data_IF_782231820670
#
_entry.id   IF_782231820670
#
_cell.length_a   1.000
_cell.length_b   1.000
_cell.length_c   1.000
_cell.angle_alpha   90.00
_cell.angle_beta   90.00
_cell.angle_gamma   90.00
#
_symmetry.space_group_name_H-M   'P 1'
#
loop_
_entity.id
_entity.type
_entity.pdbx_description
1 polymer ?
#
# COMPACT_ATOMS: atom_id res chain seq x y z
N UNK A 1 -14.39 10.25 11.03
CA UNK A 1 -14.96 10.65 9.96
C UNK A 1 -16.18 11.84 10.07
N UNK A 2 -15.64 12.88 9.69
CA UNK A 2 -16.58 14.38 9.58
C UNK A 2 -17.43 14.14 8.30
N UNK A 3 -18.24 15.03 7.92
CA UNK A 3 -19.53 15.38 7.40
C UNK A 3 -18.68 15.77 5.91
N UNK A 4 -17.81 16.12 5.82
CA UNK A 4 -17.23 16.79 4.35
C UNK A 4 -16.25 15.44 3.94
N UNK A 5 -15.67 14.83 4.83
CA UNK A 5 -15.09 13.16 3.97
C UNK A 5 -15.92 12.08 3.50
N UNK A 6 -17.19 12.44 4.37
CA UNK A 6 -18.42 11.72 3.85
C UNK A 6 -19.03 12.43 2.53
N UNK A 7 -19.48 13.21 2.41
CA UNK A 7 -19.67 13.85 1.16
C UNK A 7 -18.62 13.65 -0.03
N UNK A 8 -16.90 14.10 0.16
CA UNK A 8 -16.22 13.83 -0.79
C UNK A 8 -16.25 12.27 -1.30
N UNK A 9 -16.34 11.25 -0.20
CA UNK A 9 -16.50 9.95 -0.37
C UNK A 9 -17.63 9.58 -1.16
N UNK A 10 -18.92 9.91 -1.11
CA UNK A 10 -20.35 9.71 -1.67
C UNK A 10 -20.13 10.00 -3.09
N UNK A 11 -19.47 11.55 -3.35
CA UNK A 11 -19.49 12.01 -4.64
C UNK A 11 -18.28 11.21 -5.52
N UNK A 12 -17.18 10.67 -5.08
CA UNK A 12 -16.31 10.47 -5.69
C UNK A 12 -15.87 8.39 -5.84
N UNK A 13 -17.92 7.99 -5.43
CA UNK A 13 -17.92 6.77 -5.25
C UNK A 13 -16.33 5.78 -4.53
N UNK A 14 -15.65 6.21 -3.17
CA UNK A 14 -15.05 5.95 -2.98
C UNK A 14 -15.12 4.61 -1.66
N UNK A 15 -14.18 3.61 -1.84
CA UNK A 15 -14.82 2.90 -0.60
C UNK A 15 -13.65 2.56 0.44
N UNK A 16 -13.97 2.16 1.69
CA UNK A 16 -13.25 2.15 2.45
C UNK A 16 -12.14 0.77 2.37
N UNK A 17 -11.21 0.39 2.40
CA UNK A 17 -10.24 -1.04 2.27
C UNK A 17 -9.70 -0.86 3.50
N UNK A 18 -9.16 -0.14 4.23
CA UNK A 18 -7.88 0.09 5.21
C UNK A 18 -8.83 0.67 6.67
N UNK A 19 -9.15 -0.46 7.24
CA UNK A 19 -9.65 -0.10 8.87
C UNK A 19 -8.37 0.72 9.67
N UNK A 20 -8.93 1.38 11.14
CA UNK A 20 -7.43 2.11 12.08
C UNK A 20 -7.14 0.74 12.33
N UNK A 21 -7.66 -0.84 12.67
CA UNK A 21 -6.64 -1.89 13.11
C UNK A 21 -5.94 -2.21 11.95
N UNK A 22 -5.93 -2.08 10.68
CA UNK A 22 -5.58 -2.60 9.68
C UNK A 22 -4.20 -1.66 9.29
N UNK A 23 -4.35 -0.11 9.41
CA UNK A 23 -3.20 0.84 9.76
C UNK A 23 -2.35 -0.17 10.69
N UNK A 24 -2.72 -0.04 12.05
CA UNK A 24 -1.38 -0.48 12.84
C UNK A 24 -0.89 -1.76 12.72
N UNK A 25 -1.37 -2.70 11.91
CA UNK A 25 -1.07 -3.77 11.18
C UNK A 25 0.02 -3.54 10.45
N UNK A 26 -0.26 -2.62 9.82
CA UNK A 26 0.73 -2.32 8.47
C UNK A 26 2.45 -1.77 9.50
N UNK A 27 2.02 -0.99 10.82
CA UNK A 27 3.11 -0.48 11.62
C UNK A 27 3.62 -1.95 12.12
N UNK A 28 2.88 -2.52 12.80
CA UNK A 28 4.16 -3.54 12.85
C UNK A 28 4.34 -4.81 12.04
N UNK A 29 4.07 -4.84 11.14
CA UNK A 29 4.49 -5.64 9.79
C UNK A 29 5.61 -4.73 9.51
N UNK A 30 5.94 -3.46 9.58
CA UNK A 30 7.09 -2.74 8.59
C UNK A 30 7.96 -2.88 9.58
N UNK A 31 7.52 -2.85 11.30
CA UNK A 31 8.74 -2.57 11.94
C UNK A 31 9.33 -3.95 12.21
N UNK A 32 8.90 -5.10 11.78
CA UNK A 32 9.34 -6.74 12.12
C UNK A 32 10.79 -7.05 11.74
N UNK A 33 11.35 -5.75 10.94
CA UNK A 33 12.84 -6.22 10.16
C UNK A 33 13.06 -5.12 10.16
N UNK A 34 14.62 -4.77 11.58
CA UNK A 34 15.35 -3.82 12.06
C UNK A 34 15.77 -3.03 10.97
N UNK A 35 16.26 -3.50 10.33
CA UNK A 35 17.11 -3.21 8.87
C UNK A 35 16.69 -2.30 7.88
N UNK A 36 14.87 -2.23 8.23
CA UNK A 36 14.35 -1.46 6.84
C UNK A 36 13.72 -0.47 7.78
N UNK A 37 14.02 0.63 7.37
CA UNK A 37 13.21 2.13 7.74
C UNK A 37 12.54 2.45 7.04
N UNK A 38 11.09 2.16 6.85
CA UNK A 38 10.13 2.56 5.49
C UNK A 38 9.83 3.98 5.62
N UNK A 39 10.31 4.46 4.31
CA UNK A 39 9.99 6.30 3.60
C UNK A 39 8.91 5.98 2.94
N UNK A 40 7.83 6.67 3.26
CA UNK A 40 6.73 6.57 2.20
C UNK A 40 6.45 8.10 1.91
N UNK A 41 5.25 8.12 0.83
CA UNK A 41 4.79 9.29 0.10
C UNK A 41 3.61 8.52 0.27
N UNK A 42 2.29 9.63 0.34
CA UNK A 42 1.10 9.22 0.26
C UNK A 42 -0.08 10.91 -0.19
N UNK A 43 -1.24 10.05 -0.46
CA UNK A 43 -1.98 11.53 -1.81
C UNK A 43 -3.39 11.00 -0.25
N UNK A 44 -3.52 12.35 0.46
CA UNK A 44 -5.17 12.51 1.23
C UNK A 44 -6.10 12.46 -0.14
N UNK A 45 -7.53 11.92 0.56
CA UNK A 45 -8.64 11.81 -0.04
C UNK A 45 -8.54 13.71 -0.99
N UNK A 46 -8.95 14.82 0.28
CA UNK A 46 -8.64 16.06 -0.53
C UNK A 46 -7.93 16.53 -1.53
N UNK A 47 -6.66 16.00 -1.31
CA UNK A 47 -5.76 16.45 -1.72
C UNK A 47 -5.55 16.03 -3.66
N UNK A 48 -4.86 17.16 -4.49
CA UNK A 48 -4.64 17.27 -5.98
C UNK A 48 -4.02 16.05 -6.21
N UNK A 49 -2.70 15.61 -4.85
CA UNK A 49 -1.65 14.99 -5.20
C UNK A 49 -1.21 14.48 -4.07
N UNK A 50 0.28 13.64 -3.87
CA UNK A 50 0.42 13.09 -2.45
C UNK A 50 1.29 14.26 -2.56
N UNK A 51 1.95 14.03 -1.26
CA UNK A 51 2.92 14.61 -0.53
C UNK A 51 4.56 14.58 -1.34
N UNK A 52 5.13 15.53 -1.61
CA UNK A 52 6.44 15.64 -2.40
C UNK A 52 7.64 14.68 -1.65
N UNK A 53 7.31 13.18 -2.69
CA UNK A 53 8.68 12.22 -2.26
C UNK A 53 8.92 11.38 -1.26
N UNK A 54 9.71 10.60 -1.27
CA UNK A 54 9.53 9.62 -0.29
C UNK A 54 10.23 10.17 1.20
N UNK A 55 9.64 10.33 2.30
CA UNK A 55 9.93 10.88 3.54
C UNK A 55 9.43 9.74 4.16
N UNK A 56 11.05 9.50 6.19
CA UNK A 56 10.58 8.42 6.82
C UNK A 56 9.27 8.69 7.06
N UNK A 57 8.76 7.65 7.89
CA UNK A 57 7.45 7.40 8.22
C UNK A 57 7.38 7.57 9.67
N UNK A 58 6.27 9.22 10.26
CA UNK A 58 5.90 9.12 11.19
C UNK A 58 4.60 8.30 12.08
N UNK A 59 5.07 7.45 12.87
CA UNK A 59 3.74 6.35 12.55
C UNK A 59 2.88 7.13 13.22
N UNK A 60 3.27 7.68 14.57
CA UNK A 60 1.42 8.24 15.34
C UNK A 60 1.30 9.40 14.09
N UNK A 61 1.78 10.40 13.61
CA UNK A 61 1.06 11.25 12.63
C UNK A 61 0.23 10.40 11.72
N UNK A 62 1.21 9.72 11.10
CA UNK A 62 0.32 8.93 9.68
C UNK A 62 -1.24 8.42 10.20
N UNK A 63 -0.80 7.65 11.55
CA UNK A 63 -2.47 6.80 12.18
C UNK A 63 -3.46 8.14 13.03
N UNK A 64 -3.02 8.97 12.97
CA UNK A 64 -4.12 10.54 13.68
C UNK A 64 -4.81 10.79 12.14
N UNK A 65 -3.80 11.12 10.90
CA UNK A 65 -4.49 10.78 10.42
C UNK A 65 -5.24 9.94 8.66
N UNK A 66 -5.04 8.31 9.47
CA UNK A 66 -5.37 7.35 8.29
C UNK A 66 -6.10 7.38 7.83
N UNK A 67 -7.35 7.83 8.09
CA UNK A 67 -9.04 7.65 7.66
C UNK A 67 -9.09 8.66 6.51
N UNK A 68 -7.95 9.68 6.49
CA UNK A 68 -8.12 10.44 5.22
C UNK A 68 -7.19 10.06 3.86
N UNK A 69 -6.19 8.87 4.16
CA UNK A 69 -5.21 8.47 3.24
C UNK A 69 -5.70 7.79 2.47
N UNK A 70 -5.80 8.63 1.29
CA UNK A 70 -6.32 7.61 -0.15
C UNK A 70 -5.41 6.61 -0.67
N UNK A 71 -4.31 6.60 -0.13
CA UNK A 71 -3.03 5.71 -0.24
C UNK A 71 -1.79 5.84 0.13
N UNK A 72 -1.07 5.01 0.61
CA UNK A 72 0.42 5.31 0.66
C UNK A 72 1.24 4.39 0.32
N UNK A 73 1.80 5.04 -0.80
CA UNK A 73 3.23 4.41 -1.47
C UNK A 73 4.55 4.13 -0.25
N UNK A 74 5.01 2.98 -0.63
CA UNK A 74 6.54 2.65 0.43
C UNK A 74 7.35 2.57 -0.69
N UNK A 75 8.66 3.19 -0.49
CA UNK A 75 9.99 2.68 -0.92
C UNK A 75 10.37 1.45 -0.90
N UNK A 76 10.90 0.36 -1.72
CA UNK A 76 10.97 -0.61 -1.32
C UNK A 76 12.33 -0.41 -1.20
N UNK A 77 12.95 0.37 -1.25
CA UNK A 77 14.49 0.45 -2.25
C UNK A 77 15.26 1.30 -0.53
N UNK A 78 15.91 0.88 0.32
CA UNK A 78 16.93 1.65 0.87
C UNK A 78 18.70 1.67 0.44
N UNK A 79 18.71 3.22 -0.06
CA UNK A 79 19.98 3.31 -0.17
C UNK A 79 21.26 4.02 1.04
N UNK A 80 21.92 3.26 1.28
CA UNK A 80 23.35 3.59 2.20
C UNK A 80 24.62 4.66 1.13
N UNK A 81 24.03 5.36 1.99
CA UNK A 81 26.14 6.38 1.47
C UNK A 81 27.05 5.55 2.46
N UNK A 82 27.65 5.15 1.59
CA UNK A 82 29.16 4.61 2.52
C UNK A 82 30.54 5.52 2.04
N UNK A 83 30.30 6.57 1.50
CA UNK A 83 31.23 7.54 1.52
C UNK A 83 31.67 8.35 -0.26
N UNK A 84 32.01 9.42 0.10
CA UNK A 84 32.46 9.90 -1.63
C UNK A 84 33.09 8.97 -2.44
N UNK A 85 33.71 7.84 -2.10
CA UNK A 85 34.55 6.69 -3.37
C UNK A 85 33.65 5.60 -3.20
N UNK A 86 33.29 5.04 -2.47
CA UNK A 86 32.20 3.74 -2.20
C UNK A 86 30.80 4.08 -3.22
N UNK A 87 29.94 3.31 -4.11
CA UNK A 87 29.23 3.19 -4.64
C UNK A 87 28.03 2.98 -3.42
N UNK A 88 26.74 3.64 -4.01
CA UNK A 88 25.83 4.09 -3.06
C UNK A 88 25.29 2.07 -2.92
N UNK A 89 25.33 1.63 -1.22
CA UNK A 89 24.16 0.06 -1.52
C UNK A 89 22.83 0.19 -1.44
N UNK A 90 22.74 -0.43 -2.56
CA UNK A 90 21.10 0.01 -2.59
C UNK A 90 20.79 -1.67 -2.06
N UNK A 91 19.76 -1.44 -1.18
CA UNK A 91 19.47 -2.49 -0.36
C UNK A 91 17.50 -3.28 -0.96
N UNK A 92 17.14 -3.90 -1.81
CA UNK A 92 16.06 -4.06 -1.86
C UNK A 92 14.53 -5.00 -0.95
N UNK A 93 13.72 -4.45 -0.14
CA UNK A 93 12.84 -4.60 0.35
C UNK A 93 11.49 -5.61 -0.45
N UNK A 94 11.57 -5.01 -1.54
CA UNK A 94 10.31 -5.10 -2.19
C UNK A 94 9.55 -6.59 -1.58
N UNK A 95 9.93 -8.07 -1.37
CA UNK A 95 9.28 -9.41 -1.01
C UNK A 95 9.51 -9.21 0.30
N UNK A 96 9.97 -8.82 1.19
CA UNK A 96 9.61 -8.68 2.42
C UNK A 96 8.74 -8.06 2.73
N UNK A 97 8.54 -6.47 1.99
CA UNK A 97 7.01 -5.40 2.45
C UNK A 97 6.05 -6.59 1.42
N UNK A 98 6.05 -7.18 0.89
CA UNK A 98 5.13 -7.99 -0.31
C UNK A 98 4.30 -9.10 0.59
N UNK A 99 5.70 -9.91 1.49
CA UNK A 99 5.35 -10.99 2.03
C UNK A 99 4.43 -10.35 3.67
N UNK A 100 4.62 -8.95 4.26
CA UNK A 100 4.26 -8.88 5.33
C UNK A 100 2.60 -8.10 4.68
N UNK A 101 2.32 -7.73 3.58
CA UNK A 101 1.19 -7.21 3.58
C UNK A 101 0.40 -8.15 3.05
N UNK A 102 0.91 -9.94 2.29
CA UNK A 102 0.00 -10.61 2.63
C UNK A 102 -0.68 -11.50 3.76
N UNK A 103 0.96 -11.55 4.37
CA UNK A 103 0.25 -12.00 6.04
C UNK A 103 -0.69 -11.06 6.76
N UNK A 104 -1.10 -9.70 6.50
CA UNK A 104 -1.85 -9.02 7.54
C UNK A 104 -3.59 -9.04 6.14
N UNK A 105 -3.24 -9.19 5.14
CA UNK A 105 -3.99 -8.86 4.05
C UNK A 105 -4.60 -7.73 3.58
N UNK A 106 -3.48 -6.83 3.94
CA UNK A 106 -3.37 -5.36 3.00
C UNK A 106 -3.61 -5.01 1.62
N UNK A 107 -4.57 -4.56 1.50
CA UNK A 107 -4.74 -3.67 -0.16
C UNK A 107 -4.04 -3.30 -1.16
N UNK A 108 -3.02 -4.03 -1.59
CA UNK A 108 -1.83 -3.16 -2.50
C UNK A 108 -1.85 -3.85 -3.94
N UNK A 109 -1.51 -2.49 -4.39
CA UNK A 109 -0.44 -2.69 -5.80
C UNK A 109 0.95 -2.18 -5.99
N UNK A 110 1.50 -3.10 -6.90
CA UNK A 110 2.86 -2.45 -7.77
C UNK A 110 2.65 -1.31 -8.10
N UNK A 111 3.43 -0.66 -8.05
CA UNK A 111 3.57 0.91 -8.83
C UNK A 111 4.95 0.76 -8.97
N UNK A 112 5.67 2.27 -10.36
CA UNK A 112 7.13 2.06 -11.05
C UNK A 112 7.87 2.48 -9.86
N UNK A 113 7.41 2.83 -8.80
CA UNK A 113 8.21 3.90 -7.56
C UNK A 113 8.25 3.09 -6.34
N UNK A 114 7.01 2.07 -5.96
CA UNK A 114 7.23 1.57 -4.46
C UNK A 114 5.33 0.66 -4.84
N UNK A 115 5.66 0.19 -3.60
CA UNK A 115 4.24 -0.52 -3.34
C UNK A 115 3.67 0.57 -2.66
N UNK A 116 2.30 0.27 -3.56
CA UNK A 116 1.15 1.00 -2.81
C UNK A 116 -0.28 0.40 -2.36
N UNK A 117 -0.11 0.85 -0.74
CA UNK A 117 -1.17 0.35 0.10
C UNK A 117 -2.29 1.21 0.02
N UNK A 118 -3.44 0.75 -0.16
CA UNK A 118 -4.50 1.72 -0.63
C UNK A 118 -5.65 1.48 0.76
N UNK A 119 -5.49 2.87 1.16
CA UNK A 119 -7.20 3.44 2.52
C UNK A 119 -8.43 3.37 1.67
N UNK A 120 -8.67 3.51 0.21
CA UNK A 120 -9.76 3.91 0.00
C UNK A 120 -9.83 3.24 -1.75
N UNK A 121 -10.83 2.73 -2.28
CA UNK A 121 -10.72 2.40 -3.72
C UNK A 121 -11.89 2.91 -4.38
N UNK A 122 -11.45 3.21 -5.75
CA UNK A 122 -12.34 4.36 -6.77
C UNK A 122 -13.44 2.78 -7.60
N UNK A 123 -14.53 2.85 -7.89
CA UNK A 123 -15.21 1.99 -8.55
C UNK A 123 -14.78 1.80 -9.95
N UNK A 124 -13.74 2.72 -10.09
CA UNK A 124 -13.10 2.66 -11.62
C UNK A 124 -11.83 1.92 -11.71
N UNK A 125 -11.28 2.23 -10.69
CA UNK A 125 -9.73 1.51 -10.38
C UNK A 125 -9.46 0.41 -10.66
N UNK A 126 -8.77 -0.22 -11.65
CA UNK A 126 -7.78 -1.34 -12.14
C UNK A 126 -7.70 -2.27 -10.32
N UNK A 127 -8.33 -3.07 -10.31
CA UNK A 127 -8.51 -3.57 -8.94
C UNK A 127 -6.92 -3.91 -8.28
N UNK A 128 -6.56 -3.90 -6.92
CA UNK A 128 -5.54 -4.07 -6.28
C UNK A 128 -5.08 -5.45 -6.66
N UNK A 129 -3.96 -5.80 -6.78
CA UNK A 129 -3.30 -7.49 -6.45
C UNK A 129 -4.18 -8.32 -5.55
N UNK A 130 -4.52 -7.90 -4.59
CA UNK A 130 -5.35 -8.36 -3.55
C UNK A 130 -6.36 -7.43 -3.01
N UNK A 131 -7.91 -7.90 -3.62
CA UNK A 131 -9.34 -7.81 -3.07
C UNK A 131 -9.04 -9.13 -2.67
N UNK A 132 -8.84 -10.15 -1.34
CA UNK A 132 -9.67 -10.87 -1.25
C UNK A 132 -11.43 -10.51 -1.04
N UNK A 133 -12.36 -11.11 -2.04
CA UNK A 133 -13.35 -10.52 -1.73
C UNK A 133 -13.73 -11.62 -0.50
N UNK A 134 -14.81 -11.09 0.69
CA UNK A 134 -15.96 -11.88 1.80
C UNK A 134 -16.37 -12.78 1.33
N UNK A 135 -16.01 -14.01 0.83
CA UNK A 135 -16.82 -14.87 0.52
C UNK A 135 -15.91 -16.12 -0.58
N UNK A 136 -15.83 -17.14 -0.18
CA UNK A 136 -15.18 -18.05 -0.66
C UNK A 136 -15.14 -18.51 -1.93
N UNK A 137 -14.50 -18.20 -3.11
CA UNK A 137 -14.74 -18.37 -4.45
C UNK A 137 -13.61 -18.71 -4.72
N UNK A 138 -13.02 -19.96 -4.71
CA UNK A 138 -11.63 -20.73 -5.36
C UNK A 138 -12.11 -20.49 -6.99
N UNK A 139 -11.63 -19.47 -7.98
CA UNK A 139 -11.40 -19.16 -9.88
C UNK A 139 -10.22 -20.65 -9.64
N UNK A 140 -11.07 -21.53 -10.20
CA UNK A 140 -10.61 -22.51 -10.47
C UNK A 140 -9.61 -22.09 -12.23
N UNK A 141 -8.78 -22.48 -11.89
CA UNK A 141 -8.23 -21.93 -13.72
C UNK A 141 -9.09 -22.90 -14.89
N UNK A 142 -10.03 -21.98 -15.70
CA UNK A 142 -10.52 -23.47 -16.47
C UNK A 142 -9.24 -24.23 -17.76
N UNK A 143 -8.97 -25.20 -17.49
CA UNK A 143 -8.71 -26.29 -18.81
C UNK A 143 -8.11 -25.28 -19.58
N UNK A 144 -6.62 -25.67 -20.24
CA UNK A 144 -6.33 -25.88 -21.64
C UNK A 144 -6.95 -26.86 -21.97
N UNK A 145 -8.01 -27.38 -22.55
CA UNK A 145 -8.43 -28.30 -23.55
C UNK A 145 -7.67 -28.14 -24.82
N UNK A 146 -6.51 -29.32 -24.59
CA UNK A 146 -5.75 -29.89 -25.73
C UNK A 146 -6.88 -30.97 -26.21
N UNK A 147 -6.82 -31.02 -27.48
CA UNK A 147 -7.45 -32.29 -28.81
C UNK A 147 -7.66 -31.92 -29.84
N UNK A 148 -6.90 -31.67 -31.26
CA UNK A 148 -6.41 -33.05 -31.44
C UNK A 148 -7.63 -34.07 -31.95
N UNK A 149 -7.71 -33.42 -33.23
CA UNK A 149 -8.19 -33.87 -34.41
C UNK A 149 -8.15 -33.15 -35.88
#
# INVERSE_FOLDING_TARGET
MNADTLAYLNQHQLTSVMSLTKWRQLELALHEKPEFVPHVRYKLLEDEGPNPGFTPVWWDELLAICERIEWLEVDPLKREHRGRLLPEKTTDFTDYIEAQLHKYRLPYSKEAQGIRIWGYLRSDAAMPVFCIAPSGETINEGKANSDGR
#
